data_IF_556956578975
#
_entry.id   IF_556956578975
#
_cell.length_a   1.000
_cell.length_b   1.000
_cell.length_c   1.000
_cell.angle_alpha   90.00
_cell.angle_beta   90.00
_cell.angle_gamma   90.00
#
_symmetry.space_group_name_H-M   'P 1'
#
loop_
_entity.id
_entity.type
_entity.pdbx_description
1 polymer ?
#
# COMPACT_ATOMS: atom_id res chain seq x y z
N UNK A 1 -53.71 40.47 -16.56
CA UNK A 1 -52.86 40.31 -16.23
C UNK A 1 -51.10 40.97 -16.03
N UNK A 2 -50.68 42.11 -16.56
CA UNK A 2 -49.22 42.62 -16.64
C UNK A 2 -49.00 42.53 -15.08
N UNK A 3 -47.83 41.80 -14.78
CA UNK A 3 -47.23 42.64 -13.67
C UNK A 3 -45.89 41.45 -13.77
N UNK A 4 -44.55 42.42 -13.40
CA UNK A 4 -43.20 41.55 -13.15
C UNK A 4 -42.04 41.84 -14.67
N UNK A 5 -42.19 42.87 -15.79
CA UNK A 5 -40.94 42.82 -16.34
C UNK A 5 -40.54 43.99 -16.07
N UNK A 6 -39.81 44.53 -15.14
CA UNK A 6 -39.61 46.07 -14.51
C UNK A 6 -38.66 46.91 -15.96
N UNK A 7 -39.27 47.99 -16.63
CA UNK A 7 -38.91 48.96 -17.54
C UNK A 7 -37.76 49.53 -17.37
N UNK A 8 -37.19 49.42 -16.22
CA UNK A 8 -35.91 50.07 -15.82
C UNK A 8 -34.67 49.63 -15.91
N UNK A 9 -34.65 47.96 -16.16
CA UNK A 9 -33.64 46.96 -15.95
C UNK A 9 -33.61 46.91 -17.68
N UNK A 10 -34.81 46.87 -18.53
CA UNK A 10 -34.63 46.36 -20.10
C UNK A 10 -33.18 47.58 -20.98
N UNK A 11 -33.44 48.88 -19.86
CA UNK A 11 -33.02 49.84 -20.86
C UNK A 11 -31.35 49.81 -20.15
N UNK A 12 -30.91 49.64 -19.19
CA UNK A 12 -29.44 49.20 -18.35
C UNK A 12 -29.27 47.72 -19.39
N UNK A 13 -29.63 46.91 -19.33
CA UNK A 13 -29.55 45.79 -19.79
C UNK A 13 -29.03 45.89 -21.18
N UNK A 14 -29.80 46.78 -22.10
CA UNK A 14 -29.90 47.02 -23.76
C UNK A 14 -28.50 48.15 -23.66
N UNK A 15 -28.00 49.25 -23.22
CA UNK A 15 -26.54 49.44 -22.81
C UNK A 15 -26.13 49.30 -22.56
N UNK A 16 -25.51 47.66 -21.43
CA UNK A 16 -24.47 46.94 -21.36
C UNK A 16 -24.57 46.43 -22.61
N UNK A 17 -25.43 45.65 -23.23
CA UNK A 17 -25.43 44.78 -24.35
C UNK A 17 -24.68 45.96 -25.47
N UNK A 18 -24.94 47.21 -25.90
CA UNK A 18 -24.12 47.86 -26.51
C UNK A 18 -23.26 48.32 -26.56
N UNK A 19 -22.77 48.44 -25.36
CA UNK A 19 -21.79 49.15 -25.00
C UNK A 19 -20.58 47.64 -25.42
N UNK A 20 -21.24 46.60 -24.66
CA UNK A 20 -20.54 45.01 -24.75
C UNK A 20 -20.31 44.40 -26.20
N UNK A 21 -21.88 44.84 -27.47
CA UNK A 21 -20.92 44.54 -28.80
C UNK A 21 -20.21 45.75 -29.26
N UNK A 22 -20.55 47.17 -29.11
CA UNK A 22 -19.29 47.79 -29.67
C UNK A 22 -17.65 47.62 -29.31
N UNK A 23 -17.03 46.79 -28.45
CA UNK A 23 -16.03 46.75 -27.83
C UNK A 23 -15.72 44.78 -27.64
N UNK A 24 -16.66 44.40 -28.27
CA UNK A 24 -16.81 42.76 -28.14
C UNK A 24 -15.34 42.21 -28.86
N UNK A 25 -15.08 42.98 -30.06
CA UNK A 25 -13.66 42.57 -30.87
C UNK A 25 -12.56 42.56 -30.44
N UNK A 26 -12.91 43.71 -29.50
CA UNK A 26 -11.54 44.14 -28.70
C UNK A 26 -11.32 43.21 -27.19
N UNK A 27 -12.49 42.75 -26.97
CA UNK A 27 -12.70 41.94 -26.10
C UNK A 27 -12.51 40.56 -25.90
N UNK A 28 -12.81 40.17 -27.29
CA UNK A 28 -12.33 39.01 -27.83
C UNK A 28 -11.08 38.93 -27.82
N UNK A 29 -10.14 39.93 -28.61
CA UNK A 29 -9.15 39.82 -28.76
C UNK A 29 -7.92 39.79 -27.17
N UNK A 30 -8.37 40.28 -26.62
CA UNK A 30 -7.99 40.63 -25.07
C UNK A 30 -8.13 39.12 -24.23
N UNK A 31 -8.89 38.20 -24.60
CA UNK A 31 -9.15 37.68 -23.57
C UNK A 31 -8.45 35.89 -24.27
N UNK A 32 -8.32 36.55 -25.90
CA UNK A 32 -7.54 35.41 -26.49
C UNK A 32 -6.61 35.42 -26.37
N UNK A 33 -5.52 36.63 -26.28
CA UNK A 33 -4.03 37.15 -25.52
C UNK A 33 -4.11 36.42 -24.49
N UNK A 34 -4.80 36.71 -22.98
CA UNK A 34 -4.67 36.45 -21.88
C UNK A 34 -4.87 34.93 -22.11
N UNK A 35 -5.68 33.97 -22.79
CA UNK A 35 -6.01 33.07 -22.48
C UNK A 35 -4.57 32.06 -23.21
N UNK A 36 -3.87 32.42 -24.09
CA UNK A 36 -2.41 32.35 -24.88
C UNK A 36 -1.42 32.52 -23.91
N UNK A 37 -1.61 33.82 -23.41
CA UNK A 37 -0.01 33.88 -21.93
C UNK A 37 -0.56 33.21 -20.75
N UNK A 38 -1.98 32.71 -20.52
CA UNK A 38 -2.06 32.13 -19.32
C UNK A 38 -1.86 30.45 -20.00
N UNK A 39 -2.00 30.19 -21.09
CA UNK A 39 -1.39 28.67 -21.03
C UNK A 39 0.11 28.71 -21.36
N UNK A 40 0.93 29.75 -21.83
CA UNK A 40 2.39 29.43 -21.56
C UNK A 40 2.79 29.68 -20.12
N UNK A 41 2.26 30.46 -19.29
CA UNK A 41 2.51 30.67 -17.93
C UNK A 41 2.16 28.90 -17.41
N UNK A 42 1.30 27.79 -17.60
CA UNK A 42 1.45 26.95 -17.30
C UNK A 42 2.17 26.12 -17.50
N UNK A 43 2.88 26.21 -18.50
CA UNK A 43 4.56 25.67 -18.55
C UNK A 43 4.94 25.47 -17.36
N UNK A 44 5.22 26.59 -16.54
CA UNK A 44 6.11 27.12 -15.00
C UNK A 44 5.14 26.27 -14.09
N UNK A 45 6.34 25.34 -13.49
CA UNK A 45 6.03 24.59 -12.42
C UNK A 45 5.35 25.51 -11.35
N UNK A 46 5.75 26.66 -10.81
CA UNK A 46 5.53 27.41 -10.17
C UNK A 46 3.60 27.65 -9.77
N UNK A 47 2.62 26.99 -11.00
CA UNK A 47 1.65 27.86 -11.63
C UNK A 47 0.73 26.56 -11.44
N UNK A 48 1.42 25.39 -11.27
CA UNK A 48 0.47 23.81 -11.74
C UNK A 48 0.61 22.91 -10.60
N UNK A 49 1.13 23.37 -9.10
CA UNK A 49 1.14 22.43 -7.89
C UNK A 49 0.45 22.40 -7.42
N UNK A 50 -0.88 23.57 -7.69
CA UNK A 50 -2.55 23.64 -6.83
C UNK A 50 -2.86 22.32 -6.94
N UNK A 51 -3.27 22.03 -8.39
CA UNK A 51 -4.25 21.28 -9.31
C UNK A 51 -4.24 19.95 -9.23
N UNK A 52 -3.27 18.96 -8.61
CA UNK A 52 -3.18 17.76 -9.11
C UNK A 52 -4.66 16.87 -8.22
N UNK A 53 -5.63 16.66 -8.50
CA UNK A 53 -6.90 16.31 -7.48
C UNK A 53 -6.53 14.88 -8.47
N UNK A 54 -6.14 14.14 -7.04
CA UNK A 54 -6.16 12.49 -7.37
C UNK A 54 -7.59 12.20 -7.74
N UNK A 55 -7.60 11.02 -9.21
CA UNK A 55 -8.88 10.33 -9.22
C UNK A 55 -9.35 9.41 -8.02
N UNK A 56 -8.18 8.78 -7.09
CA UNK A 56 -8.17 7.92 -6.34
C UNK A 56 -8.84 8.88 -4.98
N UNK A 57 -8.82 9.95 -5.03
CA UNK A 57 -9.56 10.86 -4.13
C UNK A 57 -10.77 10.86 -4.30
N UNK A 58 -11.38 10.96 -5.45
CA UNK A 58 -13.02 11.05 -5.82
C UNK A 58 -13.46 9.87 -5.61
N UNK A 59 -12.77 8.59 -5.00
CA UNK A 59 -13.82 7.31 -4.86
C UNK A 59 -14.00 7.15 -3.45
N UNK A 60 -13.51 7.94 -2.37
CA UNK A 60 -14.27 8.02 -0.96
C UNK A 60 -15.60 7.50 -0.85
N UNK A 61 -15.99 6.60 -1.15
CA UNK A 61 -17.68 6.10 -1.11
C UNK A 61 -18.60 5.08 -1.94
N UNK A 62 -17.48 4.68 -2.98
CA UNK A 62 -17.82 4.23 -4.21
C UNK A 62 -17.38 1.94 -4.13
N UNK A 63 -16.55 2.23 -2.57
CA UNK A 63 -16.11 1.05 -2.19
C UNK A 63 -16.86 0.45 -0.80
N UNK A 64 -17.81 -0.89 -1.01
CA UNK A 64 -18.27 -2.00 -0.18
C UNK A 64 -17.21 -2.31 0.21
N UNK A 65 -17.68 -2.78 2.09
CA UNK A 65 -16.39 -3.54 2.60
C UNK A 65 -16.93 -4.93 2.12
N UNK A 66 -15.90 -5.79 1.48
CA UNK A 66 -16.16 -7.11 0.76
C UNK A 66 -15.36 -8.40 1.38
N UNK A 67 -14.62 -7.98 2.75
CA UNK A 67 -14.35 -8.92 3.39
C UNK A 67 -15.47 -9.21 4.33
N UNK A 68 -15.65 -10.34 4.29
CA UNK A 68 -17.46 -11.22 4.82
C UNK A 68 -16.52 -11.70 6.10
N UNK A 69 -17.34 -12.21 6.90
CA UNK A 69 -17.29 -13.31 8.10
C UNK A 69 -16.18 -14.19 7.87
N UNK A 70 -16.54 -14.82 6.70
CA UNK A 70 -15.78 -16.12 6.24
C UNK A 70 -14.22 -15.97 6.52
N UNK A 71 -13.99 -14.46 6.16
CA UNK A 71 -12.16 -14.24 5.97
C UNK A 71 -11.80 -14.02 7.67
N UNK A 72 -12.74 -13.77 8.85
CA UNK A 72 -12.35 -13.33 9.78
C UNK A 72 -12.43 -14.85 10.59
N UNK A 73 -13.36 -15.65 10.14
CA UNK A 73 -13.00 -17.18 10.36
C UNK A 73 -11.78 -18.11 10.30
N UNK A 74 -11.11 -17.47 8.81
CA UNK A 74 -10.10 -18.41 8.38
C UNK A 74 -9.04 -17.70 8.93
N UNK A 75 -9.36 -15.86 9.25
CA UNK A 75 -8.18 -15.91 10.25
C UNK A 75 -8.05 -16.10 11.92
N UNK A 76 -8.54 -16.47 12.32
CA UNK A 76 -9.12 -17.22 14.00
C UNK A 76 -8.71 -18.46 13.45
N UNK A 77 -9.14 -19.59 12.47
CA UNK A 77 -8.35 -20.65 12.70
C UNK A 77 -7.00 -20.23 12.66
N UNK A 78 -6.25 -19.69 11.81
CA UNK A 78 -4.85 -19.51 10.92
C UNK A 78 -4.45 -18.95 12.09
N UNK A 79 -4.73 -18.26 13.13
CA UNK A 79 -4.58 -18.20 14.72
C UNK A 79 -3.98 -18.96 15.32
N UNK A 80 -5.08 -19.56 15.64
CA UNK A 80 -4.78 -21.24 16.23
C UNK A 80 -3.90 -22.48 15.91
N UNK A 81 -3.70 -22.61 14.29
CA UNK A 81 -2.49 -23.20 14.10
C UNK A 81 -1.38 -22.71 14.39
N UNK A 82 -1.14 -21.53 13.86
CA UNK A 82 0.08 -20.74 14.15
C UNK A 82 0.63 -20.39 15.50
N UNK A 83 -0.51 -20.91 16.46
CA UNK A 83 -0.09 -21.02 18.10
C UNK A 83 0.32 -21.97 18.28
N UNK A 84 -0.35 -22.99 17.91
CA UNK A 84 0.49 -24.83 17.85
C UNK A 84 2.15 -25.21 17.13
N UNK A 85 1.94 -24.23 16.43
CA UNK A 85 3.43 -24.52 15.87
C UNK A 85 4.28 -23.39 16.32
N UNK A 86 3.82 -22.35 16.92
CA UNK A 86 4.80 -21.71 18.01
C UNK A 86 5.26 -22.20 18.98
N UNK A 87 4.25 -23.22 19.39
CA UNK A 87 4.64 -24.34 20.79
C UNK A 87 6.00 -25.12 20.78
N UNK A 88 6.01 -25.65 19.27
CA UNK A 88 6.87 -26.60 18.58
C UNK A 88 8.15 -26.27 18.21
N UNK A 89 8.12 -24.43 17.59
CA UNK A 89 9.33 -23.78 17.01
C UNK A 89 9.52 -22.63 18.18
N UNK A 90 9.78 -22.81 19.68
CA UNK A 90 9.89 -21.58 19.82
C UNK A 90 10.86 -20.39 20.39
N UNK A 91 12.30 -21.03 19.10
CA UNK A 91 12.95 -20.16 18.99
C UNK A 91 13.27 -19.46 17.16
N UNK A 92 12.19 -20.16 16.52
CA UNK A 92 12.24 -20.12 15.15
C UNK A 92 11.26 -19.73 14.53
N UNK A 93 11.60 -19.26 13.33
CA UNK A 93 9.94 -19.14 12.24
C UNK A 93 9.80 -20.15 12.17
N UNK A 94 8.47 -20.57 11.85
CA UNK A 94 8.06 -22.18 10.94
C UNK A 94 7.66 -21.65 9.94
N UNK A 95 8.81 -22.04 8.95
CA UNK A 95 9.27 -21.90 7.41
C UNK A 95 8.20 -22.08 7.39
N UNK A 96 8.12 -23.70 7.51
CA UNK A 96 7.70 -25.06 6.45
C UNK A 96 6.40 -24.61 6.62
N UNK A 97 5.30 -24.19 7.66
CA UNK A 97 4.29 -24.65 7.65
C UNK A 97 3.84 -22.65 6.85
N UNK A 98 4.64 -22.01 6.75
CA UNK A 98 4.14 -20.52 6.33
C UNK A 98 4.41 -20.53 5.01
N UNK A 99 5.63 -21.73 4.59
CA UNK A 99 5.50 -22.05 3.08
C UNK A 99 4.38 -22.26 2.31
N UNK A 100 3.74 -23.30 3.16
CA UNK A 100 2.74 -24.25 2.79
C UNK A 100 1.87 -23.95 2.84
N UNK A 101 1.39 -22.60 3.59
CA UNK A 101 0.10 -21.98 3.94
C UNK A 101 0.01 -20.88 2.41
N UNK A 102 1.06 -20.06 1.97
CA UNK A 102 1.29 -19.41 0.90
C UNK A 102 1.20 -20.00 -0.02
N UNK A 103 1.86 -21.07 -0.54
CA UNK A 103 1.30 -22.40 -1.46
C UNK A 103 -0.25 -22.64 -1.73
N UNK A 104 -0.38 -23.00 -0.40
CA UNK A 104 -1.69 -23.41 -0.46
C UNK A 104 -2.99 -22.57 -1.06
N UNK A 105 -2.77 -21.27 -0.50
CA UNK A 105 -3.90 -19.84 -0.59
C UNK A 105 -3.34 -19.32 -2.69
N UNK A 106 -1.92 -20.46 -3.36
CA UNK A 106 -1.93 -19.59 -4.19
C UNK A 106 -0.97 -18.79 -4.65
N UNK A 107 -0.32 -18.56 -3.91
CA UNK A 107 1.15 -17.45 -3.76
C UNK A 107 2.28 -17.75 -4.55
N UNK A 108 3.21 -16.97 -5.27
CA UNK A 108 4.60 -17.74 -5.30
C UNK A 108 5.17 -17.35 -4.10
N UNK A 109 5.18 -18.78 -3.11
CA UNK A 109 6.37 -18.92 -1.91
C UNK A 109 7.43 -19.18 -1.85
N UNK A 110 8.70 -18.09 -1.05
CA UNK A 110 9.67 -18.67 -1.03
C UNK A 110 10.27 -17.97 0.74
N UNK A 111 11.85 -18.53 0.76
CA UNK A 111 12.08 -18.28 1.95
C UNK A 111 13.47 -17.58 1.94
N UNK A 112 14.24 -16.67 2.48
CA UNK A 112 15.27 -15.88 2.26
C UNK A 112 16.00 -15.73 3.61
N UNK A 113 16.86 -16.38 3.64
CA UNK A 113 18.00 -16.56 4.66
C UNK A 113 18.84 -14.87 4.73
N UNK A 114 19.41 -14.56 6.31
CA UNK A 114 20.41 -13.70 6.44
C UNK A 114 20.92 -13.75 7.38
N UNK A 115 22.66 -13.23 7.34
CA UNK A 115 23.46 -13.48 8.62
C UNK A 115 23.83 -12.17 8.69
N UNK A 116 23.79 -11.35 10.02
CA UNK A 116 24.64 -10.32 10.46
C UNK A 116 25.36 -10.47 11.02
N UNK A 117 26.73 -10.54 10.55
CA UNK A 117 27.71 -10.13 11.78
C UNK A 117 28.28 -8.70 12.37
N UNK A 118 28.13 -8.47 13.59
CA UNK A 118 27.83 -7.86 14.16
C UNK A 118 29.44 -6.65 14.89
N UNK A 119 29.24 -5.99 14.04
CA UNK A 119 30.63 -5.47 14.45
C UNK A 119 31.74 -5.19 15.53
N UNK A 120 30.53 -4.33 16.66
CA UNK A 120 30.51 -3.81 17.30
C UNK A 120 30.25 -4.90 18.68
N UNK A 121 30.15 -6.18 18.55
CA UNK A 121 29.57 -6.98 19.66
C UNK A 121 30.40 -8.12 19.88
N UNK A 122 31.98 -8.22 19.46
CA UNK A 122 32.70 -8.82 20.08
C UNK A 122 32.58 -10.05 18.63
N UNK A 123 32.04 -9.68 17.78
CA UNK A 123 32.00 -10.79 16.42
C UNK A 123 30.35 -12.07 16.98
N UNK A 124 29.44 -11.52 17.42
CA UNK A 124 28.45 -12.10 17.79
C UNK A 124 27.50 -11.80 15.84
N UNK A 125 27.19 -13.06 15.88
CA UNK A 125 26.28 -13.68 14.36
C UNK A 125 25.13 -13.77 14.80
N UNK A 126 24.07 -13.29 14.03
CA UNK A 126 22.85 -13.27 13.72
C UNK A 126 21.92 -13.62 12.70
N UNK A 127 21.41 -15.01 12.53
CA UNK A 127 21.29 -15.37 11.44
C UNK A 127 19.55 -15.70 11.51
N UNK A 128 18.60 -15.54 10.77
CA UNK A 128 17.29 -15.26 10.26
C UNK A 128 16.81 -16.03 9.49
N UNK A 129 15.89 -15.92 9.38
CA UNK A 129 15.06 -16.39 7.95
C UNK A 129 13.87 -15.64 7.70
N UNK A 130 13.65 -14.60 6.26
CA UNK A 130 12.24 -14.12 5.99
C UNK A 130 11.59 -15.29 5.17
N UNK A 131 10.07 -15.12 5.53
CA UNK A 131 9.09 -16.01 4.17
C UNK A 131 8.34 -14.82 3.55
N UNK A 132 8.19 -15.14 2.31
CA UNK A 132 7.42 -14.27 1.45
C UNK A 132 6.62 -14.71 0.26
N UNK A 133 5.46 -14.49 -0.09
CA UNK A 133 4.97 -14.85 -1.07
C UNK A 133 4.08 -13.88 -2.01
N UNK A 134 4.29 -13.95 -3.22
CA UNK A 134 3.88 -12.82 -4.12
C UNK A 134 2.66 -13.40 -4.89
N UNK A 135 1.41 -12.09 -4.80
CA UNK A 135 0.81 -12.89 -5.38
C UNK A 135 0.46 -11.81 -6.73
N UNK A 136 0.84 -12.25 -8.12
CA UNK A 136 0.51 -11.62 -9.41
C UNK A 136 -0.57 -11.13 -9.92
N UNK A 137 -0.48 -10.02 -10.16
CA UNK A 137 -1.83 -9.19 -10.41
C UNK A 137 -2.11 -9.92 -12.00
N UNK A 138 -3.60 -9.85 -12.09
CA UNK A 138 -4.57 -10.89 -13.00
C UNK A 138 -4.28 -9.72 -14.27
N UNK A 139 -4.18 -8.54 -14.35
CA UNK A 139 -4.77 -7.86 -15.22
C UNK A 139 -3.74 -6.84 -15.68
N UNK A 140 -2.24 -6.96 -15.03
CA UNK A 140 -1.51 -5.93 -16.22
C UNK A 140 0.11 -7.36 -15.63
N UNK A 141 1.54 -6.97 -16.19
CA UNK A 141 2.14 -7.31 -16.89
C UNK A 141 3.47 -7.57 -15.48
N UNK A 142 3.06 -7.03 -14.39
CA UNK A 142 3.77 -7.22 -13.36
C UNK A 142 5.14 -6.27 -12.48
N UNK A 143 4.68 -5.55 -13.43
CA UNK A 143 5.83 -4.08 -13.14
C UNK A 143 5.74 -3.23 -12.26
N UNK A 144 5.14 -3.40 -11.27
CA UNK A 144 4.84 -2.66 -10.16
C UNK A 144 4.46 -4.13 -8.83
N UNK A 145 4.57 -3.50 -7.70
CA UNK A 145 3.99 -3.99 -6.66
C UNK A 145 4.01 -3.50 -4.87
N UNK A 146 2.92 -3.98 -4.14
CA UNK A 146 3.55 -3.42 -3.38
C UNK A 146 3.39 -4.36 -2.28
N UNK A 147 4.16 -3.94 -1.03
CA UNK A 147 4.25 -4.82 -0.12
C UNK A 147 3.75 -4.66 1.17
N UNK A 148 2.86 -5.82 1.67
CA UNK A 148 2.50 -6.12 2.58
C UNK A 148 3.39 -6.96 3.76
N UNK A 149 4.12 -6.35 5.11
CA UNK A 149 4.94 -6.56 5.94
C UNK A 149 4.39 -7.11 7.17
N UNK A 150 4.79 -8.33 7.88
CA UNK A 150 4.40 -8.54 9.22
C UNK A 150 5.35 -8.75 10.00
N UNK A 151 5.95 -8.61 10.88
CA UNK A 151 6.89 -9.20 11.89
C UNK A 151 6.76 -10.51 12.37
N UNK A 152 7.27 -11.09 12.75
CA UNK A 152 7.27 -12.02 13.29
C UNK A 152 8.31 -12.81 14.57
N UNK A 153 7.37 -12.29 15.76
CA UNK A 153 8.46 -12.19 17.36
C UNK A 153 8.27 -13.71 17.67
N UNK A 154 9.20 -14.41 17.64
CA UNK A 154 9.37 -15.70 18.57
C UNK A 154 8.60 -15.62 20.35
N UNK A 155 8.45 -16.78 20.47
CA UNK A 155 8.20 -17.09 21.88
C UNK A 155 9.02 -16.28 22.96
N UNK A 156 10.60 -16.38 22.52
CA UNK A 156 11.32 -16.16 23.78
C UNK A 156 11.73 -14.81 23.61
N UNK A 157 10.94 -14.12 22.07
CA UNK A 157 11.72 -12.54 21.95
C UNK A 157 11.12 -11.53 23.58
N UNK A 158 11.79 -10.30 23.48
CA UNK A 158 11.75 -9.46 24.54
C UNK A 158 10.68 -8.29 23.94
N UNK A 159 9.99 -8.35 22.90
CA UNK A 159 9.14 -7.56 22.60
C UNK A 159 8.03 -8.06 22.92
N UNK A 160 6.73 -7.09 22.70
CA UNK A 160 5.57 -7.58 23.28
C UNK A 160 4.81 -8.61 22.01
N UNK A 161 4.20 -9.54 22.31
CA UNK A 161 3.95 -10.59 21.14
C UNK A 161 2.90 -9.94 20.12
N UNK A 162 3.08 -10.51 19.02
CA UNK A 162 2.27 -10.12 17.65
C UNK A 162 2.10 -11.03 16.83
N UNK A 163 1.34 -12.19 16.92
CA UNK A 163 1.16 -13.23 16.44
C UNK A 163 -0.32 -13.17 15.64
N UNK A 164 -0.63 -12.44 15.59
CA UNK A 164 -2.31 -12.06 15.34
C UNK A 164 -2.18 -11.41 13.81
N UNK A 165 -0.72 -10.54 13.46
CA UNK A 165 -0.46 -10.34 12.01
C UNK A 165 -0.55 -11.30 10.87
N UNK A 166 0.40 -12.23 10.95
CA UNK A 166 0.48 -12.96 10.18
C UNK A 166 -1.17 -13.99 10.01
N UNK A 167 -1.95 -14.34 11.14
CA UNK A 167 -2.93 -15.09 10.42
C UNK A 167 -3.69 -14.10 9.74
N UNK A 168 -4.20 -12.53 10.33
CA UNK A 168 -4.81 -11.53 9.21
C UNK A 168 -4.15 -11.19 7.63
N UNK A 169 -2.80 -11.21 7.88
CA UNK A 169 -2.18 -11.40 6.24
C UNK A 169 -2.44 -12.42 5.07
N UNK A 170 -2.28 -13.42 6.07
CA UNK A 170 -2.62 -14.85 5.27
C UNK A 170 -4.46 -14.84 4.90
N UNK A 171 -5.09 -14.80 5.75
CA UNK A 171 -6.57 -14.51 5.26
C UNK A 171 -6.83 -13.23 4.24
N UNK A 172 -6.39 -12.15 4.45
CA UNK A 172 -6.22 -11.29 3.32
C UNK A 172 -5.29 -11.96 2.19
N UNK A 173 -4.78 -12.35 2.23
CA UNK A 173 -3.87 -12.99 0.90
C UNK A 173 -4.88 -14.01 0.27
N UNK A 174 -5.59 -14.88 1.04
CA UNK A 174 -6.59 -15.69 0.63
C UNK A 174 -7.92 -15.10 -0.26
N UNK A 175 -8.38 -13.77 0.69
CA UNK A 175 -9.53 -12.54 -0.07
C UNK A 175 -8.73 -12.42 -1.35
N UNK A 176 -7.39 -11.83 -1.13
CA UNK A 176 -6.93 -10.81 -2.25
C UNK A 176 -6.44 -12.11 -3.75
N UNK A 177 -6.47 -13.55 -3.83
CA UNK A 177 -6.38 -14.37 -4.38
C UNK A 177 -7.60 -14.56 -5.42
N UNK A 178 -8.89 -14.25 -4.75
CA UNK A 178 -9.63 -14.07 -5.16
C UNK A 178 -10.17 -13.12 -6.24
N UNK A 179 -9.55 -12.18 -5.77
CA UNK A 179 -10.27 -10.62 -6.46
C UNK A 179 -9.16 -11.03 -7.94
N UNK A 180 -10.09 -10.04 -9.18
CA UNK A 180 -9.69 -9.93 -10.44
C UNK A 180 -9.35 -8.71 -10.58
N UNK A 181 -9.31 -7.68 -9.99
CA UNK A 181 -9.26 -6.19 -9.91
C UNK A 181 -7.54 -5.62 -9.80
N UNK A 182 -6.60 -6.64 -9.03
CA UNK A 182 -5.15 -6.29 -8.60
C UNK A 182 -4.74 -5.95 -10.05
N UNK A 183 -4.02 -4.48 -9.70
CA UNK A 183 -3.27 -3.90 -11.19
C UNK A 183 -1.99 -3.92 -10.56
N UNK A 184 -1.73 -4.49 -9.18
CA UNK A 184 -0.63 -4.35 -9.20
C UNK A 184 0.14 -5.60 -8.23
N UNK A 185 1.54 -6.16 -8.31
CA UNK A 185 1.56 -7.57 -7.61
C UNK A 185 1.61 -7.38 -6.17
N UNK A 186 1.26 -8.23 -5.16
CA UNK A 186 1.16 -8.24 -3.58
C UNK A 186 2.36 -8.77 -3.34
N UNK A 187 3.14 -8.25 -2.49
CA UNK A 187 4.19 -9.28 -1.84
C UNK A 187 3.75 -9.20 -0.33
N UNK A 188 3.67 -10.37 0.27
CA UNK A 188 3.27 -10.42 1.74
C UNK A 188 4.71 -11.20 2.24
N UNK A 189 5.45 -10.41 3.00
CA UNK A 189 6.55 -10.41 3.93
C UNK A 189 6.12 -10.90 5.32
N UNK A 190 6.94 -11.69 5.60
CA UNK A 190 6.90 -12.03 7.13
C UNK A 190 8.57 -12.23 7.59
N UNK A 191 8.83 -11.11 8.16
CA UNK A 191 10.38 -10.77 8.73
C UNK A 191 10.35 -11.67 9.80
N UNK A 192 11.76 -11.84 9.54
CA UNK A 192 12.25 -12.70 11.24
C UNK A 192 13.11 -11.14 11.54
N UNK A 193 13.38 -10.93 12.64
CA UNK A 193 14.08 -10.17 13.27
C UNK A 193 13.29 -8.49 12.76
N UNK A 194 12.66 -8.19 12.66
CA UNK A 194 11.84 -7.60 12.44
C UNK A 194 12.44 -6.35 11.57
N UNK A 195 13.06 -5.11 11.72
CA UNK A 195 13.77 -4.38 11.05
C UNK A 195 15.35 -5.04 10.33
N UNK A 196 15.91 -5.87 10.78
CA UNK A 196 17.04 -6.60 10.62
C UNK A 196 16.61 -7.20 9.30
N UNK A 197 15.53 -8.24 9.28
CA UNK A 197 14.93 -9.18 8.37
C UNK A 197 14.83 -8.61 7.09
N UNK A 198 14.01 -7.22 7.50
CA UNK A 198 13.23 -6.46 7.02
C UNK A 198 14.51 -5.50 5.83
N UNK A 199 15.59 -5.00 6.18
CA UNK A 199 16.58 -4.44 5.40
C UNK A 199 17.28 -5.42 4.56
N UNK A 200 17.45 -6.66 4.97
CA UNK A 200 18.19 -7.65 4.51
C UNK A 200 17.49 -8.22 3.32
N UNK A 201 15.98 -8.21 3.27
CA UNK A 201 15.35 -8.34 2.01
C UNK A 201 15.34 -7.47 1.32
N UNK A 202 15.18 -5.95 1.69
CA UNK A 202 15.67 -5.16 0.67
C UNK A 202 16.82 -5.08 0.07
N UNK A 203 17.84 -5.21 0.59
CA UNK A 203 19.09 -5.46 0.09
C UNK A 203 19.15 -6.22 -1.39
N UNK A 204 18.69 -7.85 -0.84
CA UNK A 204 18.48 -8.15 -1.95
C UNK A 204 17.52 -8.34 -2.97
N UNK A 205 16.76 -7.29 -2.99
CA UNK A 205 15.32 -7.23 -3.80
C UNK A 205 15.71 -5.85 -4.68
N UNK A 206 16.97 -5.09 -4.03
CA UNK A 206 17.18 -3.87 -4.83
C UNK A 206 18.77 -4.41 -5.49
N UNK A 207 19.27 -5.34 -5.33
CA UNK A 207 20.78 -5.62 -5.53
C UNK A 207 21.94 -5.22 -4.92
N UNK A 208 21.75 -4.78 -3.84
CA UNK A 208 22.38 -4.10 -2.83
C UNK A 208 23.34 -4.76 -2.02
N UNK A 209 24.04 -5.64 -2.23
CA UNK A 209 24.59 -6.44 -1.29
C UNK A 209 25.92 -6.01 -0.90
N UNK A 210 26.69 -4.52 -0.97
CA UNK A 210 27.75 -4.13 -0.35
C UNK A 210 28.10 -3.70 0.68
N UNK A 211 27.13 -4.08 1.48
CA UNK A 211 27.48 -4.25 3.29
C UNK A 211 28.07 -5.81 3.79
N UNK A 212 29.17 -5.50 3.91
CA UNK A 212 30.31 -6.79 4.64
C UNK A 212 29.17 -7.30 5.81
N UNK A 213 28.70 -6.51 6.80
CA UNK A 213 28.06 -7.11 7.99
C UNK A 213 26.37 -7.30 7.72
N UNK A 214 25.82 -7.26 6.58
CA UNK A 214 24.57 -7.90 6.52
C UNK A 214 24.67 -8.96 5.23
N UNK A 215 24.86 -10.13 5.11
CA UNK A 215 25.00 -10.86 4.24
C UNK A 215 23.80 -11.65 4.01
N UNK A 216 22.93 -11.19 2.86
CA UNK A 216 21.54 -11.78 2.59
C UNK A 216 21.82 -12.44 1.45
N UNK A 217 20.98 -13.63 0.99
CA UNK A 217 20.81 -14.57 0.04
C UNK A 217 20.26 -14.00 -0.91
N UNK A 218 20.20 -14.30 -2.48
CA UNK A 218 19.69 -14.30 -3.77
C UNK A 218 18.29 -14.41 -3.70
N UNK A 219 17.54 -13.66 -3.86
CA UNK A 219 15.89 -13.83 -3.87
C UNK A 219 15.64 -14.82 -4.94
N UNK A 220 14.76 -15.68 -4.74
CA UNK A 220 14.13 -16.52 -5.85
C UNK A 220 12.87 -16.18 -6.34
N UNK A 221 12.42 -15.49 -5.90
CA UNK A 221 11.26 -14.54 -6.36
C UNK A 221 11.11 -13.24 -6.24
N UNK A 222 11.00 -12.64 -7.61
CA UNK A 222 10.89 -11.16 -7.79
C UNK A 222 10.18 -10.74 -8.23
N UNK A 223 8.95 -9.33 -7.71
CA UNK A 223 8.06 -8.45 -8.28
C UNK A 223 8.64 -7.21 -8.74
N UNK A 224 7.41 -6.65 -9.71
CA UNK A 224 7.85 -5.61 -10.38
C UNK A 224 8.14 -4.12 -8.98
N UNK A 225 8.55 -3.04 -10.12
CA UNK A 225 9.46 -1.95 -8.72
C UNK A 225 7.88 -1.77 -7.60
N UNK A 226 8.40 -1.58 -6.19
CA UNK A 226 7.70 -1.62 -4.99
C UNK A 226 7.15 -0.08 -5.41
N UNK A 227 5.52 0.36 -5.14
CA UNK A 227 5.61 1.85 -4.98
C UNK A 227 4.77 1.77 -3.69
N UNK A 228 4.43 0.78 -3.07
CA UNK A 228 4.15 0.93 -1.43
C UNK A 228 4.28 0.06 -0.76
N UNK A 229 4.77 0.14 0.37
CA UNK A 229 4.16 -0.75 1.91
C UNK A 229 3.43 -0.19 2.79
N UNK A 230 2.52 -1.50 3.13
CA UNK A 230 2.47 -1.22 4.59
C UNK A 230 2.84 -2.19 6.02
N UNK A 231 3.16 -2.38 6.61
CA UNK A 231 3.72 -3.07 8.14
C UNK A 231 2.17 -2.88 8.79
N UNK A 232 1.88 -4.84 8.87
CA UNK A 232 0.77 -4.87 10.23
C UNK A 232 1.48 -5.56 11.11
N UNK A 233 0.79 -4.45 12.05
CA UNK A 233 1.67 -4.66 13.69
C UNK A 233 0.20 -5.12 14.48
N UNK A 234 -0.73 -6.20 14.91
CA UNK A 234 -1.27 -6.38 15.37
C UNK A 234 -1.48 -7.27 16.47
N UNK A 235 -1.88 -7.07 17.50
CA UNK A 235 -1.67 -7.32 18.67
C UNK A 235 -2.95 -8.11 19.17
N UNK A 236 -4.46 -7.79 18.87
CA UNK A 236 -5.03 -8.84 19.70
C UNK A 236 -6.50 -8.67 17.82
N UNK A 237 -7.25 -9.57 17.94
CA UNK A 237 -8.38 -9.59 17.01
C UNK A 237 -10.07 -9.14 17.70
N UNK A 238 -9.77 -8.93 19.26
CA UNK A 238 -10.62 -8.05 19.87
C UNK A 238 -10.44 -6.66 19.47
N UNK A 239 -11.07 -5.73 18.87
CA UNK A 239 -11.66 -4.38 19.05
C UNK A 239 -11.96 -4.39 20.25
N UNK A 240 -11.43 -3.99 21.43
CA UNK A 240 -11.72 -4.10 22.63
C UNK A 240 -12.91 -3.10 22.65
N UNK A 241 -14.19 -3.32 23.13
CA UNK A 241 -15.39 -2.66 23.15
C UNK A 241 -15.02 -1.62 23.77
N UNK A 242 -15.03 -0.22 22.50
CA UNK A 242 -14.72 0.67 23.05
C UNK A 242 -15.48 1.54 24.22
N UNK A 243 -15.11 1.37 25.09
CA UNK A 243 -16.05 1.99 26.44
C UNK A 243 -16.46 3.29 26.00
N UNK A 244 -17.53 3.46 25.61
CA UNK A 244 -18.55 4.93 25.37
C UNK A 244 -18.36 5.58 26.50
N UNK A 245 -17.26 6.51 26.81
CA UNK A 245 -17.64 7.06 27.74
C UNK A 245 -18.41 8.36 27.59
#
# INVERSE_FOLDING_TARGET
>A
MGLLTDPSGLSQKAKYTKLLKRHCKLLCNLLFVAGVAWFAALSDSNFNHGTYFSENALLPGLVYSSIKKDTSNFAVNLQEELSRERESHQNTIPTAWLLAKMKQIGLDASSHNFTLNYPFGGGKVFTGNNVYGILRASRIGSTESIVISCPYRTSVSVHPQVSHSVPLMLAFADYARKQKYWAKDIIFLITDQEQLGMQAWLNAYYGNNDNSALISSDLHLRAGAIQAALNLEIQSFDLGKSKTI
#
